data_IF_738895951676
#
_entry.id   IF_738895951676
#
_cell.length_a   1.000
_cell.length_b   1.000
_cell.length_c   1.000
_cell.angle_alpha   90.00
_cell.angle_beta   90.00
_cell.angle_gamma   90.00
#
_symmetry.space_group_name_H-M   'P 1'
#
loop_
_entity.id
_entity.type
_entity.pdbx_description
1 polymer ?
#
# COMPACT_ATOMS: atom_id res chain seq x y z
N UNK A 1 7.69 -16.18 -30.13
CA UNK A 1 7.62 -15.97 -28.31
C UNK A 1 5.93 -16.54 -28.39
N UNK A 2 5.41 -17.45 -27.65
CA UNK A 2 4.67 -18.57 -27.42
C UNK A 2 3.41 -17.24 -26.63
N UNK A 3 2.15 -17.07 -27.28
CA UNK A 3 1.11 -16.57 -26.65
C UNK A 3 0.32 -17.20 -25.40
N UNK A 4 1.02 -17.05 -24.48
CA UNK A 4 0.17 -17.67 -23.14
C UNK A 4 -1.63 -17.86 -23.74
N UNK A 5 -1.89 -19.02 -23.73
CA UNK A 5 -3.47 -19.36 -23.60
C UNK A 5 -4.37 -19.34 -22.58
N UNK A 6 -5.18 -18.66 -22.72
CA UNK A 6 -6.24 -18.21 -21.23
C UNK A 6 -7.16 -19.40 -21.52
N UNK A 7 -7.16 -20.47 -20.86
CA UNK A 7 -7.81 -21.64 -20.83
C UNK A 7 -9.03 -20.99 -19.65
N UNK A 8 -10.47 -21.30 -20.07
CA UNK A 8 -11.39 -21.24 -18.81
C UNK A 8 -11.38 -22.36 -17.58
N UNK A 9 -10.44 -21.98 -16.89
CA UNK A 9 -10.03 -22.85 -15.63
C UNK A 9 -10.99 -22.37 -14.83
N UNK A 10 -11.62 -23.53 -13.66
CA UNK A 10 -12.11 -23.05 -12.59
C UNK A 10 -11.18 -22.36 -11.53
N UNK A 11 -11.67 -21.25 -11.17
CA UNK A 11 -10.88 -20.56 -9.78
C UNK A 11 -10.72 -21.24 -8.43
N UNK A 12 -9.41 -22.06 -8.17
CA UNK A 12 -9.74 -22.35 -6.85
C UNK A 12 -10.04 -21.09 -5.98
N UNK A 13 -10.92 -21.56 -4.85
CA UNK A 13 -10.94 -21.08 -3.77
C UNK A 13 -10.77 -21.56 -2.48
N UNK A 14 -9.96 -20.95 -1.13
CA UNK A 14 -9.45 -21.64 0.12
C UNK A 14 -9.79 -20.79 1.47
N UNK A 15 -10.20 -21.33 1.77
CA UNK A 15 -10.75 -20.81 3.91
C UNK A 15 -9.50 -21.23 4.18
N UNK A 16 -8.54 -21.44 3.86
CA UNK A 16 -7.21 -21.24 4.68
C UNK A 16 -6.58 -19.76 4.37
N UNK A 17 -6.02 -19.50 5.90
CA UNK A 17 -5.02 -18.82 5.75
C UNK A 17 -4.06 -18.59 4.84
N UNK A 18 -3.06 -17.44 3.82
CA UNK A 18 -1.63 -17.60 3.71
C UNK A 18 -0.79 -16.84 4.62
N UNK A 19 -0.01 -17.50 4.71
CA UNK A 19 1.52 -16.27 5.33
C UNK A 19 2.34 -16.28 4.71
N UNK A 20 3.25 -15.04 4.70
CA UNK A 20 4.25 -14.69 3.73
C UNK A 20 5.31 -14.64 5.37
N UNK A 21 6.05 -14.45 4.94
CA UNK A 21 7.31 -14.17 5.90
C UNK A 21 7.49 -12.43 6.58
N UNK A 22 6.33 -11.90 5.84
CA UNK A 22 6.51 -10.25 6.53
C UNK A 22 4.71 -10.47 7.08
N UNK A 23 4.76 -8.97 7.89
CA UNK A 23 3.43 -9.11 8.84
C UNK A 23 2.92 -7.84 7.93
N UNK A 24 1.67 -8.59 8.00
CA UNK A 24 0.21 -7.37 7.05
C UNK A 24 0.09 -6.33 8.21
N UNK A 25 0.10 -4.90 7.50
CA UNK A 25 -0.99 -3.68 8.63
C UNK A 25 -1.71 -2.87 7.69
N UNK A 26 -2.38 -2.31 8.41
CA UNK A 26 -3.14 -1.79 8.02
C UNK A 26 -2.41 0.11 8.42
N UNK A 27 -2.13 0.78 7.36
CA UNK A 27 -1.11 2.15 8.12
C UNK A 27 -2.23 3.20 7.72
N UNK A 28 -2.67 4.21 8.62
CA UNK A 28 -3.39 5.48 8.46
C UNK A 28 -2.79 6.81 8.46
N UNK A 29 -2.46 7.52 7.30
CA UNK A 29 -1.27 8.38 7.21
C UNK A 29 -2.11 9.68 6.72
N UNK A 30 -1.01 10.90 7.05
CA UNK A 30 -1.61 11.93 6.79
C UNK A 30 -0.77 12.87 5.55
N UNK A 31 -1.80 12.80 4.22
CA UNK A 31 -0.90 13.45 3.00
C UNK A 31 -0.98 14.82 2.84
N UNK A 32 -0.69 15.76 2.21
CA UNK A 32 -0.67 17.05 1.44
C UNK A 32 -1.38 16.79 0.77
N UNK A 33 -2.07 17.79 0.52
CA UNK A 33 -2.92 18.25 -0.55
C UNK A 33 -2.52 18.99 -1.92
N UNK A 34 -2.91 19.14 -3.05
CA UNK A 34 -2.57 20.47 -3.79
C UNK A 34 -4.06 20.70 -4.52
N UNK A 35 -3.87 21.57 -4.88
CA UNK A 35 -5.27 22.47 -6.35
C UNK A 35 -4.57 23.34 -6.69
N UNK A 36 -4.57 23.06 -7.93
CA UNK A 36 -4.15 24.38 -9.03
C UNK A 36 -5.08 25.29 -9.03
N UNK A 37 -6.17 25.05 -8.69
CA UNK A 37 -7.23 26.06 -9.09
C UNK A 37 -7.44 27.32 -8.18
N UNK A 38 -8.37 28.19 -8.95
CA UNK A 38 -8.80 29.29 -7.78
C UNK A 38 -9.37 29.15 -6.74
N UNK A 39 -9.17 29.90 -5.33
CA UNK A 39 -10.01 30.18 -4.19
C UNK A 39 -9.92 31.35 -4.21
N UNK A 40 -11.26 31.76 -3.06
CA UNK A 40 -11.40 32.41 -1.87
C UNK A 40 -10.83 32.23 -0.70
N UNK A 41 -10.47 33.25 -0.27
CA UNK A 41 -9.73 33.12 1.17
C UNK A 41 -10.33 32.19 2.10
N UNK A 42 -11.80 31.98 2.27
CA UNK A 42 -12.78 31.33 2.81
C UNK A 42 -12.07 29.72 2.69
N UNK A 43 -12.16 29.29 1.53
CA UNK A 43 -12.33 28.28 0.89
C UNK A 43 -10.48 27.45 0.75
N UNK A 44 -9.48 28.71 0.95
CA UNK A 44 -8.38 28.10 1.09
C UNK A 44 -8.05 28.19 2.57
N UNK A 45 -8.96 28.66 3.48
CA UNK A 45 -8.94 28.69 5.21
C UNK A 45 -9.33 27.11 5.26
N UNK A 46 -10.10 26.73 4.77
CA UNK A 46 -10.62 25.30 5.08
C UNK A 46 -10.42 24.30 4.51
N UNK A 47 -9.02 24.10 3.13
CA UNK A 47 -8.96 23.18 2.73
C UNK A 47 -7.55 22.31 4.16
N UNK A 48 -8.47 21.03 3.64
CA UNK A 48 -7.90 20.41 4.80
C UNK A 48 -7.06 18.93 4.38
N UNK A 49 -6.21 18.30 5.05
CA UNK A 49 -4.95 17.35 4.52
C UNK A 49 -5.95 15.75 4.55
N UNK A 50 -5.29 15.30 3.89
CA UNK A 50 -5.70 13.59 3.24
C UNK A 50 -5.34 13.21 4.15
N UNK A 51 -6.08 12.04 4.39
CA UNK A 51 -6.19 10.93 5.53
C UNK A 51 -6.03 9.51 4.76
N UNK A 52 -5.60 9.39 3.92
CA UNK A 52 -5.42 7.90 2.97
C UNK A 52 -5.03 6.26 4.08
N UNK A 53 -5.57 5.56 3.99
CA UNK A 53 -4.99 4.22 4.50
C UNK A 53 -4.41 3.77 3.51
N UNK A 54 -3.45 2.62 3.70
CA UNK A 54 -2.66 1.61 3.13
C UNK A 54 -2.83 0.37 3.82
N UNK A 55 -2.75 -0.57 2.97
CA UNK A 55 -2.64 -1.84 3.78
C UNK A 55 -2.09 -2.69 2.63
N UNK A 56 -0.99 -3.49 3.45
CA UNK A 56 0.09 -3.85 2.70
C UNK A 56 1.17 -4.84 3.72
N UNK A 57 1.88 -5.48 3.06
CA UNK A 57 3.45 -6.30 3.94
C UNK A 57 4.35 -5.38 4.00
N UNK A 58 4.91 -5.05 5.40
CA UNK A 58 5.24 -4.42 5.73
C UNK A 58 6.70 -5.22 5.43
N UNK A 59 7.75 -4.36 4.28
CA UNK A 59 9.06 -4.57 4.19
C UNK A 59 10.09 -4.21 4.97
N UNK A 60 10.07 -3.15 4.90
CA UNK A 60 11.47 -2.56 6.66
C UNK A 60 10.39 -1.43 6.74
N UNK A 61 10.94 -0.87 8.21
CA UNK A 61 10.53 0.13 8.90
C UNK A 61 11.66 0.74 9.44
N UNK A 62 12.44 1.71 9.59
CA UNK A 62 13.10 2.78 10.30
C UNK A 62 12.70 4.10 10.79
N UNK A 63 13.49 4.95 11.48
CA UNK A 63 13.51 5.96 12.07
C UNK A 63 12.51 7.12 11.14
N UNK A 64 12.61 7.09 9.88
CA UNK A 64 12.30 8.04 8.70
C UNK A 64 11.72 7.93 7.98
N UNK A 65 11.27 6.27 7.72
CA UNK A 65 10.12 5.82 6.59
C UNK A 65 9.81 4.12 7.44
N UNK A 66 8.74 3.73 6.54
CA UNK A 66 8.13 2.68 6.43
C UNK A 66 7.88 2.44 4.81
N UNK A 67 8.37 1.28 4.00
CA UNK A 67 7.93 0.49 2.79
C UNK A 67 7.20 -0.50 2.92
N UNK A 68 6.25 -0.72 2.21
CA UNK A 68 5.15 -1.57 2.42
C UNK A 68 5.06 -2.15 0.86
N UNK A 69 4.57 -3.29 0.60
CA UNK A 69 4.02 -3.88 -1.03
C UNK A 69 2.66 -4.51 -0.65
N UNK A 70 1.67 -4.39 -1.65
CA UNK A 70 0.74 -4.79 -1.87
C UNK A 70 0.42 -6.09 -2.86
N UNK A 71 1.74 -6.16 -3.87
CA UNK A 71 1.96 -7.34 -4.68
C UNK A 71 2.90 -8.33 -4.63
N UNK A 72 3.18 -9.38 -4.91
CA UNK A 72 4.74 -9.72 -5.11
C UNK A 72 4.52 -10.68 -6.46
N UNK A 73 6.31 -11.36 -6.55
CA UNK A 73 6.11 -12.35 -7.51
C UNK A 73 7.16 -13.27 -6.53
N UNK A 74 7.26 -14.30 -6.61
CA UNK A 74 7.57 -15.65 -6.10
C UNK A 74 8.15 -16.36 -6.84
N UNK A 75 9.65 -16.64 -7.33
CA UNK A 75 10.28 -17.45 -8.07
C UNK A 75 11.59 -18.38 -7.47
N UNK A 76 11.61 -19.24 -7.45
CA UNK A 76 12.49 -20.26 -6.60
C UNK A 76 13.12 -19.46 -5.33
N UNK A 77 11.76 -19.00 -4.43
CA UNK A 77 12.07 -18.83 -3.07
C UNK A 77 12.99 -17.14 -3.08
N UNK A 78 12.53 -16.60 -4.15
CA UNK A 78 13.00 -15.24 -4.86
C UNK A 78 11.85 -14.27 -4.65
N UNK A 79 11.38 -13.28 -4.00
CA UNK A 79 10.37 -12.41 -4.26
C UNK A 79 11.21 -10.84 -4.81
N UNK A 80 9.90 -11.02 -5.76
CA UNK A 80 10.04 -9.25 -6.54
C UNK A 80 8.83 -8.49 -6.05
N UNK A 81 9.10 -7.34 -5.73
CA UNK A 81 7.73 -6.94 -4.93
C UNK A 81 7.39 -5.48 -6.02
N UNK A 82 6.19 -5.45 -5.72
CA UNK A 82 5.27 -4.33 -6.46
C UNK A 82 3.91 -4.02 -5.73
N UNK A 83 3.45 -3.04 -6.26
CA UNK A 83 3.17 -2.41 -5.75
C UNK A 83 3.36 -1.52 -4.20
N UNK A 84 4.69 -0.68 -4.10
CA UNK A 84 4.99 -0.58 -3.25
C UNK A 84 5.03 1.05 -2.89
N UNK A 85 4.69 0.76 -1.70
CA UNK A 85 4.36 2.65 -1.32
C UNK A 85 5.43 3.11 0.40
N UNK A 86 5.95 4.02 0.30
CA UNK A 86 7.18 4.41 0.54
C UNK A 86 6.66 5.84 2.02
N UNK A 87 5.99 5.28 2.91
CA UNK A 87 6.15 6.71 3.76
C UNK A 87 6.78 6.98 4.57
N UNK A 88 6.81 8.82 4.82
CA UNK A 88 7.53 9.13 6.16
C UNK A 88 6.95 8.44 7.16
N UNK A 89 7.66 8.02 8.30
CA UNK A 89 7.32 8.18 9.43
C UNK A 89 6.90 9.07 10.27
N UNK A 90 7.04 10.15 9.96
CA UNK A 90 6.32 11.42 10.66
C UNK A 90 5.19 11.98 10.62
N UNK A 91 4.65 11.02 9.36
CA UNK A 91 2.84 11.16 8.73
C UNK A 91 2.39 10.07 9.47
N UNK A 92 2.54 9.21 9.82
CA UNK A 92 1.69 7.77 10.08
C UNK A 92 1.17 8.37 10.81
N UNK A 93 -0.36 7.58 11.28
CA UNK A 93 -0.84 8.36 12.85
C UNK A 93 -1.05 6.88 12.98
N UNK A 94 -1.32 5.85 12.56
CA UNK A 94 -1.28 4.62 13.21
C UNK A 94 -1.02 3.35 12.16
N UNK A 95 -0.45 2.42 12.86
CA UNK A 95 -0.16 1.23 12.28
C UNK A 95 -1.07 -0.11 12.81
N UNK A 96 -1.65 -0.83 12.50
CA UNK A 96 -2.50 -1.90 12.76
C UNK A 96 -2.14 -3.39 12.62
N UNK A 97 -1.43 -4.24 12.89
CA UNK A 97 -1.31 -5.36 12.08
C UNK A 97 -3.07 -5.95 12.11
N UNK A 98 -2.58 -6.64 10.52
CA UNK A 98 -4.00 -7.39 10.09
C UNK A 98 -3.77 -8.49 9.79
#
# INVERSE_FOLDING_TARGET
MTKKRYTKKKISFSKDSYTLPYDKYRVEWVDCVSDSGWAEKKEFTNMKLANPVNEGWLFSKDKHSIKLFAAYIEEDGSYTYGDRTNIPTSWIVKMTKI
#
